data_IF_660420826131
#
_entry.id   IF_660420826131
#
_cell.length_a   1.000
_cell.length_b   1.000
_cell.length_c   1.000
_cell.angle_alpha   90.00
_cell.angle_beta   90.00
_cell.angle_gamma   90.00
#
_symmetry.space_group_name_H-M   'P 1'
#
loop_
_entity.id
_entity.type
_entity.pdbx_description
1 polymer ?
#
# COMPACT_ATOMS: atom_id res chain seq x y z
N UNK A 1 -18.20 25.13 -61.32
CA UNK A 1 -19.41 24.01 -61.23
C UNK A 1 -19.05 23.52 -59.79
N UNK A 2 -19.42 24.16 -58.75
CA UNK A 2 -18.82 23.68 -57.10
C UNK A 2 -20.23 23.00 -56.89
N UNK A 3 -20.19 21.42 -56.03
CA UNK A 3 -20.70 21.14 -55.36
C UNK A 3 -19.92 20.53 -53.95
N UNK A 4 -20.45 21.08 -53.20
CA UNK A 4 -20.34 21.15 -51.71
C UNK A 4 -21.41 19.87 -50.91
N UNK A 5 -20.90 18.97 -50.34
CA UNK A 5 -21.61 18.03 -49.84
C UNK A 5 -20.92 18.49 -48.43
N UNK A 6 -22.36 18.16 -48.16
CA UNK A 6 -22.53 19.06 -46.18
C UNK A 6 -22.37 17.75 -45.21
N UNK A 7 -21.13 18.21 -44.05
CA UNK A 7 -21.16 17.11 -43.42
C UNK A 7 -21.99 17.29 -42.36
N UNK A 8 -22.84 16.10 -41.62
CA UNK A 8 -24.19 16.05 -40.81
C UNK A 8 -22.83 16.18 -39.43
N UNK A 9 -23.34 17.09 -39.04
CA UNK A 9 -22.57 16.94 -36.95
C UNK A 9 -24.00 16.52 -36.31
N UNK A 10 -23.86 14.75 -36.22
CA UNK A 10 -25.41 14.80 -35.45
C UNK A 10 -24.87 15.36 -33.79
N UNK A 11 -25.71 16.59 -33.63
CA UNK A 11 -25.38 17.16 -31.94
C UNK A 11 -26.14 15.93 -30.88
N UNK A 12 -25.14 16.04 -30.12
CA UNK A 12 -25.41 15.37 -28.85
C UNK A 12 -26.06 16.48 -27.64
N UNK A 13 -26.95 16.82 -27.59
CA UNK A 13 -28.02 17.52 -26.49
C UNK A 13 -28.74 15.88 -25.78
N UNK A 14 -27.94 16.10 -24.85
CA UNK A 14 -28.67 15.27 -23.66
C UNK A 14 -28.08 15.82 -22.06
N UNK A 15 -28.98 16.34 -21.74
CA UNK A 15 -28.87 17.04 -20.17
C UNK A 15 -28.42 16.34 -19.06
N UNK A 16 -28.63 16.62 -18.05
CA UNK A 16 -27.79 15.41 -16.69
C UNK A 16 -28.87 14.53 -16.47
N UNK A 17 -28.63 13.42 -17.88
CA UNK A 17 -28.85 12.41 -16.98
C UNK A 17 -28.83 11.60 -15.18
N UNK A 18 -29.31 11.69 -14.71
CA UNK A 18 -29.74 10.91 -13.22
C UNK A 18 -28.90 9.98 -13.57
N UNK A 19 -27.91 9.44 -12.52
CA UNK A 19 -27.62 8.02 -12.87
C UNK A 19 -28.26 7.02 -12.03
N UNK A 20 -29.59 6.77 -12.72
CA UNK A 20 -30.08 5.57 -12.23
C UNK A 20 -29.31 4.22 -12.30
N UNK A 21 -28.76 4.26 -10.95
CA UNK A 21 -27.58 2.74 -10.81
C UNK A 21 -28.36 1.72 -11.67
N UNK A 22 -27.74 1.02 -12.32
CA UNK A 22 -28.12 0.06 -12.84
C UNK A 22 -28.43 -1.16 -11.50
N UNK A 23 -29.76 -1.55 -11.17
CA UNK A 23 -30.41 -2.20 -10.59
C UNK A 23 -30.06 -3.78 -11.12
N UNK A 24 -28.90 -4.26 -11.28
CA UNK A 24 -28.86 -5.45 -11.58
C UNK A 24 -27.38 -6.42 -11.18
N UNK A 25 -26.31 -5.26 -10.56
CA UNK A 25 -25.52 -6.15 -9.81
C UNK A 25 -25.76 -6.11 -8.04
N UNK A 26 -26.05 -5.83 -7.70
CA UNK A 26 -25.65 -5.90 -6.14
C UNK A 26 -25.48 -7.08 -5.91
N UNK A 27 -23.95 -7.10 -5.18
CA UNK A 27 -23.42 -8.20 -5.04
C UNK A 27 -23.71 -8.94 -3.70
N UNK A 28 -23.43 -8.10 -2.97
CA UNK A 28 -24.18 -8.30 -1.27
C UNK A 28 -25.66 -7.80 -1.38
N UNK A 29 -26.93 -9.39 -0.89
CA UNK A 29 -27.72 -9.20 -0.59
C UNK A 29 -27.63 -8.84 0.94
N UNK A 30 -29.03 -7.93 1.29
CA UNK A 30 -29.13 -7.13 2.20
C UNK A 30 -29.72 -8.53 3.75
N UNK A 31 -29.65 -9.31 3.39
CA UNK A 31 -30.30 -10.86 3.97
C UNK A 31 -28.40 -11.10 4.48
N UNK A 32 -27.44 -10.95 3.36
CA UNK A 32 -26.30 -11.67 4.06
C UNK A 32 -25.81 -10.70 4.77
N UNK A 33 -25.91 -9.41 4.99
CA UNK A 33 -25.42 -8.58 5.41
C UNK A 33 -25.81 -8.80 6.54
N UNK A 34 -27.49 -9.05 6.93
CA UNK A 34 -27.84 -9.17 8.26
C UNK A 34 -27.14 -10.31 8.99
N UNK A 35 -26.96 -11.70 8.45
CA UNK A 35 -26.29 -12.28 8.78
C UNK A 35 -24.93 -12.36 9.44
N UNK A 36 -24.09 -11.68 8.44
CA UNK A 36 -22.67 -11.06 9.25
C UNK A 36 -22.70 -10.47 9.81
N UNK A 37 -23.63 -9.41 10.32
CA UNK A 37 -24.01 -8.31 11.59
C UNK A 37 -23.76 -9.49 12.72
N UNK A 38 -24.73 -10.17 12.56
CA UNK A 38 -25.00 -11.35 13.89
C UNK A 38 -24.07 -12.24 13.93
N UNK A 39 -22.99 -12.57 13.31
CA UNK A 39 -21.85 -13.07 13.49
C UNK A 39 -21.24 -12.42 14.55
N UNK A 40 -20.80 -11.24 13.71
CA UNK A 40 -20.05 -10.57 14.79
C UNK A 40 -20.53 -10.18 15.95
N UNK A 41 -21.72 -9.39 16.20
CA UNK A 41 -22.77 -9.30 17.74
C UNK A 41 -23.58 -9.37 17.18
N UNK A 42 -24.24 -10.30 18.28
CA UNK A 42 -26.29 -11.03 18.09
C UNK A 42 -27.00 -9.93 18.65
N UNK A 43 -26.39 -9.13 18.84
CA UNK A 43 -27.09 -8.42 20.02
C UNK A 43 -27.70 -6.85 19.20
N UNK A 44 -26.22 -6.54 18.52
CA UNK A 44 -26.54 -5.23 17.53
C UNK A 44 -27.80 -5.58 16.77
N UNK A 45 -28.31 -4.04 16.37
CA UNK A 45 -29.42 -3.80 14.98
C UNK A 45 -29.21 -2.84 13.65
N UNK A 46 -28.86 -2.94 13.01
CA UNK A 46 -28.60 -1.85 11.72
C UNK A 46 -30.03 -1.25 11.72
N UNK A 47 -30.13 0.02 11.62
CA UNK A 47 -31.00 0.85 11.25
C UNK A 47 -31.28 0.61 9.30
N UNK A 48 -32.07 1.16 8.77
CA UNK A 48 -32.34 0.71 7.53
C UNK A 48 -31.64 1.59 6.20
N UNK A 49 -31.28 2.66 7.00
CA UNK A 49 -30.20 3.86 6.39
C UNK A 49 -28.70 3.18 6.68
N UNK A 50 -28.41 2.65 7.68
CA UNK A 50 -27.07 2.16 7.59
C UNK A 50 -27.10 1.13 6.89
N UNK A 51 -27.97 0.03 6.92
CA UNK A 51 -27.59 -1.10 5.58
C UNK A 51 -27.44 -0.55 4.23
N UNK A 52 -28.39 0.42 3.62
CA UNK A 52 -27.94 0.58 2.51
C UNK A 52 -26.87 1.32 2.53
N UNK A 53 -26.18 2.38 3.18
CA UNK A 53 -25.15 2.78 3.59
C UNK A 53 -24.01 1.83 3.30
N UNK A 54 -23.74 0.88 3.88
CA UNK A 54 -22.83 -0.04 4.12
C UNK A 54 -23.18 -1.01 2.69
N UNK A 55 -24.24 -1.37 2.20
CA UNK A 55 -24.30 -2.33 0.69
C UNK A 55 -23.75 -0.83 -0.32
N UNK A 56 -24.21 0.11 -0.43
CA UNK A 56 -23.16 1.07 -1.88
C UNK A 56 -21.78 1.03 -1.05
N UNK A 57 -21.15 1.29 -0.11
CA UNK A 57 -20.29 0.80 0.82
C UNK A 57 -19.52 -0.07 0.04
N UNK A 58 -20.06 -1.18 0.07
CA UNK A 58 -19.32 -2.94 -0.22
C UNK A 58 -19.51 -2.99 -1.84
N UNK A 59 -20.32 -1.88 -2.71
CA UNK A 59 -20.08 -2.44 -4.10
C UNK A 59 -19.55 -1.14 -4.59
N UNK A 60 -19.13 -0.04 -4.14
CA UNK A 60 -17.85 0.95 -4.05
C UNK A 60 -16.27 0.33 -4.07
N UNK A 61 -16.26 -0.25 -2.80
CA UNK A 61 -15.29 -1.16 -3.01
C UNK A 61 -15.01 -2.13 -4.03
N UNK A 62 -15.73 -3.06 -4.25
CA UNK A 62 -15.82 -3.85 -5.66
C UNK A 62 -15.50 -3.21 -6.54
N UNK A 63 -16.11 -1.99 -7.35
CA UNK A 63 -15.59 -1.41 -8.21
C UNK A 63 -14.00 -0.60 -8.20
N UNK A 64 -13.43 -0.16 -7.04
CA UNK A 64 -12.32 0.29 -6.74
C UNK A 64 -11.33 -0.80 -6.63
N UNK A 65 -11.50 -2.24 -6.25
CA UNK A 65 -10.42 -3.07 -6.42
C UNK A 65 -10.18 -3.89 -7.74
N UNK A 66 -12.11 -4.11 -8.22
CA UNK A 66 -11.84 -4.83 -9.87
C UNK A 66 -11.19 -3.66 -10.51
N UNK A 67 -11.17 -2.68 -10.54
CA UNK A 67 -10.86 -1.29 -11.87
C UNK A 67 -9.17 -1.19 -11.26
N UNK A 68 -8.42 -1.15 -9.45
CA UNK A 68 -7.50 -1.33 -9.74
C UNK A 68 -6.12 -2.76 -10.25
N UNK A 69 -7.12 -3.85 -10.22
CA UNK A 69 -6.84 -4.97 -10.29
C UNK A 69 -7.01 -5.46 -11.50
N UNK A 70 -8.06 -4.89 -12.51
CA UNK A 70 -7.86 -4.83 -13.60
C UNK A 70 -6.50 -3.70 -14.65
N UNK A 71 -6.06 -2.55 -13.94
CA UNK A 71 -5.03 -1.94 -14.23
C UNK A 71 -3.83 -2.69 -13.84
N UNK A 72 -3.57 -3.17 -13.07
CA UNK A 72 -2.51 -4.02 -12.59
C UNK A 72 -2.30 -4.94 -13.50
N UNK A 73 -3.34 -5.96 -13.98
CA UNK A 73 -3.23 -7.26 -15.02
C UNK A 73 -2.67 -6.36 -16.34
N UNK A 74 -3.27 -4.86 -16.72
CA UNK A 74 -2.90 -4.63 -17.96
C UNK A 74 -1.57 -4.06 -17.75
N UNK A 75 -0.76 -3.26 -16.68
CA UNK A 75 0.64 -3.25 -16.18
C UNK A 75 1.39 -4.13 -16.62
N UNK A 76 1.13 -5.68 -16.54
CA UNK A 76 2.68 -6.73 -16.92
C UNK A 76 1.87 -6.99 -18.30
N UNK A 77 1.10 -6.22 -19.00
CA UNK A 77 0.57 -6.61 -20.28
C UNK A 77 -0.25 -7.98 -20.85
N UNK A 78 -1.05 -8.32 -19.43
CA UNK A 78 -1.97 -9.81 -19.73
C UNK A 78 -2.90 -8.75 -20.21
N UNK A 79 -4.04 -9.58 -21.35
CA UNK A 79 -5.04 -9.54 -21.04
C UNK A 79 -6.29 -10.38 -20.28
N UNK A 80 -5.31 -10.96 -19.46
CA UNK A 80 -6.49 -11.90 -18.58
C UNK A 80 -6.38 -11.45 -17.12
N UNK A 81 -7.80 -11.06 -16.28
CA UNK A 81 -7.18 -10.87 -15.01
C UNK A 81 -6.64 -12.25 -13.84
N UNK A 82 -5.60 -12.28 -13.40
CA UNK A 82 -5.05 -12.71 -12.42
C UNK A 82 -5.56 -12.76 -10.62
N UNK A 83 -5.78 -14.08 -10.26
CA UNK A 83 -5.72 -13.73 -8.73
C UNK A 83 -4.59 -13.08 -7.79
N UNK A 84 -3.53 -12.88 -8.69
CA UNK A 84 -2.32 -12.00 -8.37
C UNK A 84 -2.26 -10.72 -8.07
N UNK A 85 -3.48 -10.45 -9.04
CA UNK A 85 -3.08 -8.55 -9.35
C UNK A 85 -4.71 -8.29 -8.01
N UNK A 86 -5.64 -9.20 -8.10
CA UNK A 86 -6.71 -8.69 -6.87
C UNK A 86 -5.97 -8.81 -5.48
N UNK A 87 -5.10 -10.19 -5.47
CA UNK A 87 -4.50 -10.23 -4.19
C UNK A 87 -3.10 -8.77 -3.93
N UNK A 88 -3.02 -8.12 -4.83
CA UNK A 88 -1.53 -7.08 -4.55
C UNK A 88 -2.41 -5.63 -4.43
N UNK A 89 -3.35 -5.81 -4.66
CA UNK A 89 -4.46 -4.77 -4.31
C UNK A 89 -4.43 -4.49 -2.72
N UNK A 90 -5.08 -5.22 -2.30
CA UNK A 90 -5.85 -5.91 -1.67
C UNK A 90 -4.68 -5.78 0.00
N UNK A 91 -3.71 -6.36 -0.15
CA UNK A 91 -2.20 -6.16 0.58
C UNK A 91 -1.51 -4.93 0.72
N UNK A 92 -1.65 -4.16 -0.69
CA UNK A 92 -1.00 -2.71 -0.20
C UNK A 92 -1.77 -1.56 -0.14
N UNK A 93 -3.30 -1.65 -0.59
CA UNK A 93 -4.11 -0.50 -0.34
C UNK A 93 -5.21 -0.73 0.74
N UNK A 94 -5.59 -2.14 1.26
CA UNK A 94 -6.31 -2.55 2.23
C UNK A 94 -5.63 -3.01 3.44
N UNK A 95 -4.22 -3.10 3.32
CA UNK A 95 -3.65 -4.15 4.22
C UNK A 95 -4.50 -5.44 4.51
N UNK A 96 -5.48 -5.91 3.62
CA UNK A 96 -6.10 -7.34 3.83
C UNK A 96 -5.23 -8.43 3.45
N UNK A 97 -4.80 -9.47 4.59
CA UNK A 97 -4.11 -10.83 3.85
C UNK A 97 -5.17 -12.07 4.11
N UNK A 98 -5.13 -12.65 2.75
CA UNK A 98 -6.56 -13.64 2.53
C UNK A 98 -5.39 -14.97 3.02
N UNK A 99 -5.83 -15.60 3.66
CA UNK A 99 -5.36 -16.88 4.28
C UNK A 99 -5.26 -17.75 3.31
N UNK A 100 -4.35 -18.68 2.52
CA UNK A 100 -4.94 -19.85 1.27
C UNK A 100 -4.56 -19.30 -0.01
N UNK A 101 -4.44 -18.18 -0.08
CA UNK A 101 -4.65 -17.34 -1.30
C UNK A 101 -3.01 -16.51 -1.08
N UNK A 102 -2.38 -17.07 -2.40
CA UNK A 102 -0.66 -16.56 -2.30
C UNK A 102 0.19 -17.13 -2.03
N UNK A 103 0.52 -18.23 -3.23
CA UNK A 103 1.80 -18.97 -3.04
C UNK A 103 2.91 -17.55 -2.80
N UNK A 104 3.87 -18.28 -2.05
CA UNK A 104 5.41 -17.48 -1.19
C UNK A 104 5.61 -15.99 -1.79
N UNK A 105 5.50 -15.56 -3.35
CA UNK A 105 5.77 -14.65 -4.48
C UNK A 105 6.13 -13.38 -4.21
N UNK A 106 5.05 -13.23 -2.90
CA UNK A 106 4.50 -11.52 -2.39
C UNK A 106 5.14 -11.27 -1.01
N UNK A 107 6.41 -11.88 -0.69
CA UNK A 107 7.34 -11.36 -0.10
C UNK A 107 8.15 -10.75 -0.94
N UNK A 108 7.92 -9.53 -1.96
CA UNK A 108 9.26 -8.78 -2.20
C UNK A 108 9.75 -8.26 -0.42
N UNK A 109 10.02 -9.67 0.39
CA UNK A 109 11.03 -8.40 1.32
C UNK A 109 12.19 -8.08 0.68
N UNK A 110 11.35 -6.88 0.13
CA UNK A 110 12.53 -5.06 -0.25
C UNK A 110 13.45 -5.42 0.98
N UNK A 111 14.66 -6.03 1.41
CA UNK A 111 15.56 -5.09 1.38
C UNK A 111 15.97 -4.02 1.31
N UNK A 112 15.53 -2.60 1.64
CA UNK A 112 15.54 -1.73 0.87
C UNK A 112 17.17 -1.65 0.35
N UNK A 113 16.86 -1.31 -1.06
CA UNK A 113 18.34 -1.28 -1.64
C UNK A 113 18.78 -0.48 -1.00
N UNK A 114 20.08 -0.72 -0.30
CA UNK A 114 20.81 -0.20 0.34
C UNK A 114 21.98 -0.21 -0.99
N UNK A 115 21.72 0.44 -1.81
CA UNK A 115 23.14 1.12 -2.50
C UNK A 115 24.04 1.51 -1.17
N UNK A 116 25.73 0.89 -1.69
CA UNK A 116 26.57 0.98 -1.47
C UNK A 116 26.68 2.21 -0.68
N UNK A 117 26.72 3.27 -1.54
CA UNK A 117 26.93 4.32 -0.75
C UNK A 117 25.81 4.70 0.72
N UNK A 118 24.85 4.03 1.00
CA UNK A 118 23.53 3.95 2.08
C UNK A 118 24.57 2.95 3.01
N UNK A 119 25.10 1.98 2.79
CA UNK A 119 25.90 0.77 3.56
C UNK A 119 27.36 1.63 4.17
N UNK A 120 28.14 3.00 3.11
CA UNK A 120 28.83 3.23 3.66
C UNK A 120 28.75 4.48 4.27
N UNK A 121 27.79 5.10 4.47
CA UNK A 121 26.97 6.35 5.11
C UNK A 121 26.64 5.66 6.13
N UNK A 122 26.15 4.49 6.45
CA UNK A 122 25.99 3.80 7.92
C UNK A 122 27.18 3.44 8.72
N UNK A 123 28.25 2.93 8.11
CA UNK A 123 29.74 2.61 8.05
C UNK A 123 30.59 3.91 9.19
N UNK A 124 30.03 5.14 8.13
CA UNK A 124 30.98 6.04 7.90
C UNK A 124 30.61 6.85 9.61
N UNK A 125 28.86 6.93 9.52
CA UNK A 125 28.70 7.53 11.30
C UNK A 125 29.09 7.24 11.95
N UNK A 126 29.20 5.43 12.50
CA UNK A 126 29.71 4.52 12.97
C UNK A 126 31.04 4.53 13.61
N UNK A 127 31.89 5.01 12.21
CA UNK A 127 33.61 4.89 13.06
C UNK A 127 33.65 6.26 13.19
N UNK A 128 32.97 7.19 13.08
CA UNK A 128 33.46 8.73 13.50
C UNK A 128 32.68 8.72 15.26
N UNK A 129 32.12 8.24 15.33
CA UNK A 129 31.23 8.03 16.82
C UNK A 129 31.30 6.99 17.51
N UNK A 130 32.95 6.21 17.34
CA UNK A 130 33.15 5.31 18.39
C UNK A 130 34.76 6.26 18.94
N UNK A 131 35.65 6.92 18.70
CA UNK A 131 36.55 7.67 19.13
C UNK A 131 36.41 8.63 20.08
N UNK A 132 35.28 9.39 19.24
CA UNK A 132 34.33 10.28 20.01
C UNK A 132 33.81 9.48 21.48
N UNK A 133 32.89 8.44 21.18
CA UNK A 133 32.89 8.16 22.88
C UNK A 133 33.56 7.38 23.76
N UNK A 134 34.54 6.96 22.81
CA UNK A 134 35.92 6.30 23.71
C UNK A 134 36.44 7.25 24.62
N UNK A 135 36.56 8.77 24.36
CA UNK A 135 37.28 10.03 24.87
C UNK A 135 36.24 10.43 26.01
N UNK A 136 34.61 9.73 25.95
CA UNK A 136 34.00 10.42 26.85
C UNK A 136 33.79 9.36 27.88
N UNK A 137 34.22 8.31 28.21
CA UNK A 137 34.09 7.30 28.45
C UNK A 137 35.85 6.68 29.36
N UNK A 138 36.83 7.33 28.76
CA UNK A 138 38.34 7.46 29.85
C UNK A 138 38.12 8.81 30.47
N UNK A 139 37.62 9.42 31.23
CA UNK A 139 38.34 10.21 31.90
C UNK A 139 39.13 9.57 33.41
N UNK A 140 40.64 10.14 33.21
CA UNK A 140 41.27 10.38 34.28
C UNK A 140 41.62 8.81 35.17
N UNK A 141 42.91 8.70 34.87
CA UNK A 141 43.73 8.41 36.12
C UNK A 141 44.93 8.66 35.45
N UNK A 142 45.90 10.33 36.31
CA UNK A 142 46.45 9.77 37.95
C UNK A 142 47.61 9.19 36.91
N UNK A 143 48.55 10.29 36.81
CA UNK A 143 49.72 10.93 37.87
C UNK A 143 51.45 10.00 37.66
N UNK A 144 52.51 11.13 37.61
CA UNK A 144 53.50 10.88 38.31
C UNK A 144 54.64 9.36 38.71
N UNK A 145 55.50 9.44 37.86
CA UNK A 145 56.88 9.39 37.95
C UNK A 145 57.83 9.51 37.07
N UNK A 146 58.61 11.04 37.05
CA UNK A 146 59.87 11.40 36.90
C UNK A 146 60.46 10.57 37.78
N UNK A 147 61.61 10.00 38.17
CA UNK A 147 62.94 10.45 37.80
C UNK A 147 64.01 9.88 37.04
N UNK A 148 65.31 10.28 36.69
CA UNK A 148 66.74 10.16 36.97
C UNK A 148 66.87 8.31 36.88
N UNK A 149 67.89 7.93 36.04
CA UNK A 149 69.31 6.96 36.01
C UNK A 149 69.92 6.94 35.14
N UNK A 150 70.78 7.60 34.22
CA UNK A 150 71.77 6.98 34.04
C UNK A 150 71.95 6.09 32.87
N UNK A 151 72.74 5.82 32.19
CA UNK A 151 74.23 6.29 31.67
C UNK A 151 74.80 5.77 30.80
N UNK A 152 76.08 5.84 29.68
CA UNK A 152 77.05 4.86 29.03
C UNK A 152 75.97 5.39 27.17
N UNK A 153 77.16 5.68 26.20
CA UNK A 153 78.58 5.91 26.29
C UNK A 153 78.25 6.82 24.93
#
# INVERSE_FOLDING_TARGET
MANSTPIIVKGLTSGPAGRSSPEGSQVLSKKKLQDLVREIDPNEQLDEDVEEMLLQIADDFIESVVTAACQLARHRKSNTLEVKDVQLHLERQWNMWIPGYGSDEIRPFKKACTTEAHKQCLWGNTLDTIPALLQFYFPTQQTLVDPSSEELE
#
